data_IF_839384911945
#
_entry.id   IF_839384911945
#
_cell.length_a   1.000
_cell.length_b   1.000
_cell.length_c   1.000
_cell.angle_alpha   90.00
_cell.angle_beta   90.00
_cell.angle_gamma   90.00
#
_symmetry.space_group_name_H-M   'P 1'
#
loop_
_entity.id
_entity.type
_entity.pdbx_description
1 polymer ?
#
# COMPACT_ATOMS: atom_id res chain seq x y z
N UNK A 1 9.09 -3.31 9.00
CA UNK A 1 7.72 -3.04 9.22
C UNK A 1 6.56 -4.30 9.25
N UNK A 2 5.53 -4.56 9.69
CA UNK A 2 4.38 -5.17 8.86
C UNK A 2 3.22 -4.66 7.85
N UNK A 3 2.96 -5.73 7.29
CA UNK A 3 1.87 -4.92 5.91
C UNK A 3 0.69 -4.69 6.80
N UNK A 4 0.01 -4.84 7.58
CA UNK A 4 -0.64 -3.98 8.92
C UNK A 4 -0.24 -2.61 9.12
N UNK A 5 0.77 -2.33 9.35
CA UNK A 5 1.24 -0.91 9.84
C UNK A 5 1.64 -0.24 8.73
N UNK A 6 1.98 -0.88 7.90
CA UNK A 6 2.60 -0.11 6.16
C UNK A 6 0.84 0.23 5.46
N UNK A 7 -0.23 -0.43 5.90
CA UNK A 7 -1.82 -0.18 5.53
C UNK A 7 -2.27 1.05 6.91
N UNK A 8 -2.39 0.76 7.71
CA UNK A 8 -2.74 1.83 8.31
C UNK A 8 -1.45 3.32 7.79
N UNK A 9 -0.53 3.53 8.47
CA UNK A 9 0.30 4.29 7.86
C UNK A 9 -0.35 4.81 5.86
N UNK A 10 -0.53 4.29 5.17
CA UNK A 10 -1.16 5.07 3.17
C UNK A 10 -2.09 5.19 3.91
N UNK A 11 -3.69 4.56 4.95
CA UNK A 11 -4.71 5.47 5.22
C UNK A 11 -4.64 7.00 5.86
N UNK A 12 -3.25 6.63 6.95
CA UNK A 12 -2.91 8.45 6.95
C UNK A 12 -2.20 9.32 6.22
N UNK A 13 -1.69 8.73 4.95
CA UNK A 13 -1.49 9.50 3.70
C UNK A 13 -2.41 9.80 2.81
N UNK A 14 -4.04 8.95 3.61
CA UNK A 14 -4.95 9.55 2.44
C UNK A 14 -5.45 8.56 1.02
N UNK A 15 -4.64 8.03 0.86
CA UNK A 15 -4.54 6.55 0.55
C UNK A 15 -5.99 6.17 0.56
N UNK A 16 -6.76 5.78 -0.72
CA UNK A 16 -7.76 5.28 -0.90
C UNK A 16 -7.86 3.56 -1.01
N UNK A 17 -8.01 2.98 -0.02
CA UNK A 17 -7.47 1.30 -0.03
C UNK A 17 -8.92 0.37 -0.61
N UNK A 18 -9.10 -0.34 -1.68
CA UNK A 18 -10.04 -0.73 -2.17
C UNK A 18 -9.90 -2.34 -2.53
N UNK A 19 -10.16 -3.60 -2.73
CA UNK A 19 -10.58 -4.54 -2.86
C UNK A 19 -10.00 -4.77 -4.63
N UNK A 20 -8.92 -5.30 -4.58
CA UNK A 20 -8.59 -5.13 -6.14
C UNK A 20 -8.92 -6.90 -6.65
N UNK A 21 -8.20 -7.55 -7.55
CA UNK A 21 -8.51 -8.82 -7.73
C UNK A 21 -7.71 -9.70 -7.05
N UNK A 22 -8.26 -10.65 -6.45
CA UNK A 22 -7.70 -11.96 -5.70
C UNK A 22 -7.99 -11.32 -4.50
N UNK A 23 -6.53 -11.46 -3.26
CA UNK A 23 -5.96 -11.04 -2.33
C UNK A 23 -5.40 -9.97 -2.46
N UNK A 24 -5.34 -9.16 -3.29
CA UNK A 24 -4.52 -7.42 -3.58
C UNK A 24 -5.55 -6.95 -3.42
N UNK A 25 -4.77 -5.84 -3.08
CA UNK A 25 -5.95 -4.00 -2.60
C UNK A 25 -5.59 -3.28 -3.72
N UNK A 26 -6.46 -2.60 -4.61
CA UNK A 26 -5.95 -1.08 -5.52
C UNK A 26 -5.66 -0.40 -4.25
N UNK A 27 -4.56 1.10 -4.55
CA UNK A 27 -4.45 1.90 -3.73
C UNK A 27 -4.90 2.64 -4.81
N UNK A 28 -5.42 4.11 -4.05
CA UNK A 28 -5.25 5.32 -4.89
C UNK A 28 -5.38 6.36 -4.16
N UNK A 29 -3.98 7.44 -4.91
CA UNK A 29 -4.08 8.53 -4.36
C UNK A 29 -3.72 9.51 -5.05
N UNK A 30 -4.76 11.14 -5.25
CA UNK A 30 -4.33 11.98 -6.21
C UNK A 30 -4.35 11.72 -7.70
N UNK A 31 -4.92 10.88 -8.16
CA UNK A 31 -5.07 10.22 -9.66
C UNK A 31 -3.61 8.98 -9.78
N UNK A 32 -3.11 8.66 -9.19
CA UNK A 32 -2.07 7.54 -9.13
C UNK A 32 -2.45 6.31 -8.69
N UNK A 33 -2.11 5.48 -8.87
CA UNK A 33 -2.52 4.21 -8.60
C UNK A 33 -1.21 2.96 -8.17
N UNK A 34 -1.53 2.55 -7.19
CA UNK A 34 -0.41 0.97 -6.69
C UNK A 34 -1.06 -0.33 -6.45
N UNK A 35 -0.72 -1.35 -6.69
CA UNK A 35 -1.26 -2.65 -5.60
C UNK A 35 -0.57 -2.83 -4.53
N UNK A 36 -1.41 -3.07 -3.80
CA UNK A 36 -0.89 -3.52 -2.38
C UNK A 36 -1.56 -5.43 -1.66
N UNK A 37 -0.01 -6.25 -1.65
CA UNK A 37 -0.04 -7.34 -1.79
C UNK A 37 -0.22 -7.79 0.60
N UNK A 38 -1.58 -7.18 0.71
CA UNK A 38 -2.19 -7.45 2.51
C UNK A 38 -1.06 -8.57 2.76
N UNK A 39 -0.46 -9.01 3.65
CA UNK A 39 -0.33 -10.31 4.25
C UNK A 39 0.04 -10.17 5.69
N UNK A 40 -1.43 -8.98 6.48
CA UNK A 40 -1.20 -8.80 7.92
C UNK A 40 -0.14 -8.70 8.54
N UNK A 41 -0.11 -9.44 9.19
CA UNK A 41 1.60 -9.55 10.61
C UNK A 41 2.39 -9.97 9.98
N UNK A 42 2.75 -10.58 8.82
CA UNK A 42 3.57 -10.45 7.96
C UNK A 42 4.82 -9.08 7.80
N UNK A 43 5.82 -9.20 7.96
CA UNK A 43 6.54 -7.94 7.46
C UNK A 43 6.90 -7.82 5.77
N UNK A 44 6.81 -6.60 5.27
CA UNK A 44 6.67 -5.97 3.93
C UNK A 44 8.16 -5.65 3.86
N UNK A 45 8.30 -6.43 2.83
CA UNK A 45 10.00 -5.69 2.33
C UNK A 45 9.95 -4.71 1.99
N UNK A 46 11.63 -4.24 2.40
CA UNK A 46 11.78 -2.58 2.11
C UNK A 46 11.22 -2.05 0.59
N UNK A 47 11.75 -3.18 -0.32
CA UNK A 47 11.85 -2.31 -1.42
C UNK A 47 10.70 -2.37 -2.31
N UNK A 48 9.42 -2.95 -1.84
CA UNK A 48 8.28 -3.21 -1.72
C UNK A 48 7.40 -1.73 -1.80
N UNK A 49 7.93 -1.72 -0.30
CA UNK A 49 7.21 -0.33 0.11
C UNK A 49 7.41 0.99 -0.26
N UNK A 50 8.68 0.91 -0.36
CA UNK A 50 9.12 2.14 -1.55
C UNK A 50 8.60 2.09 -2.81
N UNK A 51 8.70 1.18 -3.69
CA UNK A 51 8.26 1.13 -4.72
C UNK A 51 6.39 1.53 -4.40
N UNK A 52 5.74 0.87 -3.64
CA UNK A 52 4.24 1.52 -3.73
C UNK A 52 4.51 2.60 -3.47
N UNK A 53 5.36 3.83 -2.46
CA UNK A 53 5.25 4.73 -1.85
C UNK A 53 5.60 5.85 -3.68
N UNK A 54 6.62 5.53 -4.20
CA UNK A 54 7.15 5.96 -5.31
C UNK A 54 5.97 6.20 -6.44
N UNK A 55 5.26 4.82 -6.71
CA UNK A 55 4.02 4.82 -7.46
C UNK A 55 2.53 5.80 -6.68
N UNK A 56 2.53 5.92 -5.74
CA UNK A 56 1.48 6.76 -5.31
C UNK A 56 2.42 8.40 -4.86
N UNK A 57 3.71 8.55 -4.91
CA UNK A 57 4.47 9.96 -5.51
C UNK A 57 4.13 10.13 -4.00
N UNK A 58 4.13 9.28 -3.03
CA UNK A 58 4.52 9.29 -1.42
C UNK A 58 6.36 10.03 -1.33
N UNK A 59 6.52 10.59 -0.27
CA UNK A 59 8.24 11.13 0.14
C UNK A 59 8.58 9.59 1.45
#
# INVERSE_FOLDING_TARGET
MKYSEFRKWLREQGVDIKPGNGSHFRLTLNGKISTFPDHGSKEIGKGLAEQIKKQLGLK
#
